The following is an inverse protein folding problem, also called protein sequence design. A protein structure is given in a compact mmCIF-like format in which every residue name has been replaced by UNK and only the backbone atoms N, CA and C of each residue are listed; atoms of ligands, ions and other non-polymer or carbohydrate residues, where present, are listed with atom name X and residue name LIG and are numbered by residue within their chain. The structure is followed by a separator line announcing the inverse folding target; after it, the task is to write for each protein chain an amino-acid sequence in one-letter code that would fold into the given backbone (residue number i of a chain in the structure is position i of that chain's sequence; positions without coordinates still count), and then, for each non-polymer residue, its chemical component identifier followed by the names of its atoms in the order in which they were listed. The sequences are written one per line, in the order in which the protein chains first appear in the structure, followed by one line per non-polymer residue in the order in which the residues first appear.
data_IF_010419454723
#
_entry.id   IF_010419454723
#
_cell.length_a   1.000
_cell.length_b   1.000
_cell.length_c   1.000
_cell.angle_alpha   90.00
_cell.angle_beta   90.00
_cell.angle_gamma   90.00
#
_symmetry.space_group_name_H-M   'P 1'
#
loop_
_entity.id
_entity.type
_entity.pdbx_description
1 polymer ?
#
# COMPACT_ATOMS: atom_id res chain seq x y z
N UNK A 1 1.77 -16.43 -14.82
CA UNK A 1 3.17 -16.07 -15.66
C UNK A 1 4.38 -16.55 -14.15
N UNK A 2 5.30 -17.06 -15.28
CA UNK A 2 6.05 -17.50 -13.75
C UNK A 2 7.20 -16.32 -13.18
N UNK A 3 6.33 -15.44 -12.38
CA UNK A 3 7.45 -14.88 -11.63
C UNK A 3 8.61 -15.46 -10.52
N UNK A 4 9.49 -14.86 -10.76
CA UNK A 4 10.53 -15.82 -10.01
C UNK A 4 10.60 -15.49 -8.40
N UNK A 5 10.44 -16.02 -7.48
CA UNK A 5 10.45 -15.98 -6.65
C UNK A 5 10.95 -14.79 -5.85
N UNK A 6 12.48 -14.47 -6.16
CA UNK A 6 13.03 -13.14 -5.63
C UNK A 6 12.61 -12.10 -6.34
N UNK A 7 11.99 -11.71 -7.24
CA UNK A 7 11.08 -10.76 -7.94
C UNK A 7 9.90 -10.51 -7.14
N UNK A 8 9.17 -11.65 -6.94
CA UNK A 8 8.29 -11.61 -6.05
C UNK A 8 8.35 -11.16 -4.54
N UNK A 9 9.59 -11.62 -3.83
CA UNK A 9 9.85 -11.22 -2.59
C UNK A 9 10.27 -10.06 -2.66
N UNK A 10 11.27 -9.74 -3.33
CA UNK A 10 11.18 -7.86 -3.72
C UNK A 10 10.42 -7.34 -3.92
N UNK A 11 9.15 -7.79 -4.93
CA UNK A 11 8.09 -6.90 -4.64
C UNK A 11 7.32 -6.56 -3.46
N UNK A 12 7.09 -7.37 -2.63
CA UNK A 12 6.36 -7.80 -1.30
C UNK A 12 7.12 -6.90 -0.40
N UNK A 13 8.78 -7.05 -0.68
CA UNK A 13 9.36 -6.07 0.84
C UNK A 13 9.33 -5.08 0.17
N UNK A 14 9.32 -4.51 -0.72
CA UNK A 14 9.05 -3.02 -1.17
C UNK A 14 8.08 -2.58 -0.88
N UNK A 15 6.75 -2.97 -1.68
CA UNK A 15 5.33 -2.46 -1.06
C UNK A 15 4.41 -2.74 -0.05
N UNK A 16 4.59 -4.10 0.14
CA UNK A 16 3.77 -4.28 1.83
C UNK A 16 4.95 -3.74 2.84
N UNK A 17 6.20 -4.76 3.13
CA UNK A 17 6.78 -4.46 4.52
C UNK A 17 7.46 -2.98 4.37
N UNK A 18 7.51 -2.53 3.43
CA UNK A 18 7.93 -1.03 3.52
C UNK A 18 6.56 0.16 3.70
N UNK A 19 5.43 -0.54 3.19
CA UNK A 19 4.33 0.08 3.95
C UNK A 19 3.86 0.00 5.59
N UNK A 20 4.43 -1.05 5.50
CA UNK A 20 4.09 -1.57 7.12
C UNK A 20 4.94 -0.95 8.34
N UNK A 21 6.45 -0.95 7.79
CA UNK A 21 7.53 -0.43 8.84
C UNK A 21 6.97 0.91 8.87
N UNK A 22 6.95 1.68 7.75
CA UNK A 22 6.80 3.36 8.53
C UNK A 22 4.92 3.41 8.36
N UNK A 23 4.07 2.71 8.40
CA UNK A 23 2.74 2.88 8.93
C UNK A 23 3.73 2.53 10.55
N UNK A 24 3.49 1.34 11.14
CA UNK A 24 4.07 1.44 12.34
C UNK A 24 4.86 2.37 13.22
N UNK A 25 5.84 2.66 12.76
CA UNK A 25 6.43 3.74 13.19
C UNK A 25 5.55 5.27 13.55
N UNK A 26 5.16 5.22 12.25
CA UNK A 26 4.19 6.49 12.46
C UNK A 26 2.83 6.95 13.44
N UNK A 27 2.57 5.76 13.47
CA UNK A 27 1.13 5.28 14.66
C UNK A 27 1.59 5.64 16.18
N UNK A 28 2.97 4.39 16.14
CA UNK A 28 3.78 4.44 17.62
C UNK A 28 4.11 6.28 17.59
N UNK A 29 4.91 6.69 17.13
CA UNK A 29 4.88 8.01 17.32
C UNK A 29 3.70 8.99 17.15
N UNK A 30 2.64 8.74 16.65
CA UNK A 30 1.29 9.82 17.10
C UNK A 30 0.21 9.66 18.12
N UNK A 31 0.96 8.10 18.74
CA UNK A 31 -0.22 7.62 20.24
C UNK A 31 1.02 8.10 21.29
N UNK A 32 2.74 8.03 21.04
CA UNK A 32 3.05 8.69 22.21
C UNK A 32 2.97 10.05 21.92
N UNK A 33 2.63 10.72 21.35
CA UNK A 33 2.18 12.24 21.38
C UNK A 33 0.98 12.85 21.82
N UNK A 34 0.36 11.80 22.00
CA UNK A 34 -0.86 11.59 21.82
C UNK A 34 -1.79 12.55 21.35
N UNK A 35 -1.27 12.47 19.81
CA UNK A 35 -1.92 13.40 18.42
C UNK A 35 -3.28 13.03 18.14
N UNK A 36 -3.98 13.88 18.36
CA UNK A 36 -5.35 14.01 17.40
C UNK A 36 -5.43 14.60 15.99
N UNK A 37 -6.28 13.85 15.53
CA UNK A 37 -6.64 14.92 14.22
C UNK A 37 -5.55 14.47 12.83
N UNK A 38 -4.49 13.16 12.84
CA UNK A 38 -3.76 12.80 12.13
C UNK A 38 -4.53 12.28 11.24
N UNK A 39 -3.28 12.07 10.40
CA UNK A 39 -4.38 10.96 8.80
C UNK A 39 -2.75 10.12 8.14
N UNK A 40 -2.96 9.26 7.90
CA UNK A 40 -1.86 8.73 7.44
C UNK A 40 -2.46 7.83 5.66
N UNK A 41 -2.15 8.45 4.66
CA UNK A 41 -2.60 7.72 4.06
C UNK A 41 -1.40 6.98 2.85
N UNK A 42 -1.67 5.87 2.55
CA UNK A 42 -1.14 4.69 2.04
C UNK A 42 -1.23 4.59 0.76
N UNK A 43 -0.50 4.02 -0.37
CA UNK A 43 -0.35 4.36 -1.95
C UNK A 43 -0.99 3.02 -2.16
N UNK A 44 -1.82 2.94 -2.76
CA UNK A 44 -2.14 1.31 -3.00
C UNK A 44 -2.17 1.13 -4.76
N UNK A 45 -3.19 0.74 -5.42
CA UNK A 45 -3.65 0.38 -6.90
C UNK A 45 -4.56 -0.26 -6.97
N UNK A 46 -5.21 0.21 -8.08
CA UNK A 46 -6.53 -0.33 -8.76
C UNK A 46 -5.72 -1.91 -8.61
N UNK A 47 -4.99 -2.11 -9.12
CA UNK A 47 -4.54 -3.69 -9.58
C UNK A 47 -4.74 -4.57 -8.28
N UNK A 48 -4.64 -3.95 -7.36
CA UNK A 48 -4.86 -4.51 -5.83
C UNK A 48 -6.44 -4.96 -5.52
N UNK A 49 -7.37 -4.35 -6.22
CA UNK A 49 -8.85 -4.36 -6.09
C UNK A 49 -9.06 -5.45 -7.61
N UNK A 50 -8.90 -5.50 -8.19
CA UNK A 50 -9.26 -6.21 -9.47
C UNK A 50 -8.46 -7.51 -9.74
N UNK A 51 -6.94 -7.14 -9.77
CA UNK A 51 -6.21 -7.97 -10.29
C UNK A 51 -5.54 -7.36 -11.80
N UNK A 52 -4.53 -7.97 -12.66
CA UNK A 52 -4.34 -7.56 -13.55
C UNK A 52 -3.22 -8.40 -14.16
N UNK A 53 -3.71 -9.37 -15.46
CA UNK A 53 -2.67 -10.25 -16.06
C UNK A 53 -1.36 -9.32 -16.60
N UNK A 54 -0.31 -10.69 -15.85
CA UNK A 54 1.25 -10.32 -15.55
C UNK A 54 1.67 -9.18 -14.83
N UNK A 55 0.51 -9.27 -13.69
CA UNK A 55 1.10 -8.28 -12.65
C UNK A 55 0.33 -8.96 -11.09
N UNK A 56 0.84 -10.19 -11.29
CA UNK A 56 0.21 -10.79 -10.08
C UNK A 56 1.21 -10.71 -9.05
N UNK A 57 2.66 -10.55 -8.96
CA UNK A 57 3.28 -10.07 -7.51
C UNK A 57 2.73 -8.42 -7.11
N UNK A 58 2.83 -7.90 -8.05
CA UNK A 58 2.54 -6.17 -7.98
C UNK A 58 0.61 -6.19 -7.75
N UNK A 59 0.03 -6.75 -7.76
CA UNK A 59 -1.32 -6.86 -7.36
C UNK A 59 -1.66 -7.78 -5.93
N UNK A 60 -0.70 -8.14 -5.56
CA UNK A 60 -1.32 -9.00 -4.66
C UNK A 60 -0.16 -8.26 -3.63
N UNK A 61 0.46 -7.74 -3.60
CA UNK A 61 1.24 -6.50 -2.63
C UNK A 61 0.29 -5.64 -2.62
N UNK A 62 -0.07 -5.01 -3.72
CA UNK A 62 -1.27 -3.48 -3.31
C UNK A 62 -2.72 -4.18 -3.16
N UNK A 63 -2.95 -5.22 -2.89
CA UNK A 63 -4.46 -6.20 -2.08
C UNK A 63 -4.07 -5.98 -0.83
N UNK A 64 -2.83 -6.76 -0.04
CA UNK A 64 -2.51 -6.35 0.88
C UNK A 64 -2.39 -5.07 1.41
N UNK A 65 -1.55 -4.50 0.70
CA UNK A 65 -1.91 -2.56 0.99
C UNK A 65 -3.27 -2.40 1.82
N UNK A 66 -4.22 -2.60 0.89
CA UNK A 66 -5.49 -2.05 0.89
C UNK A 66 -6.28 -2.58 2.61
N UNK A 67 -6.08 -4.41 2.54
CA UNK A 67 -6.23 -5.03 3.72
C UNK A 67 -5.90 -4.40 4.87
N UNK A 68 -4.31 -3.92 4.82
CA UNK A 68 -3.42 -4.07 5.68
C UNK A 68 -4.12 -2.51 6.37
N UNK A 69 -4.47 -1.43 5.50
CA UNK A 69 -4.68 -0.45 6.01
C UNK A 69 -5.97 -0.41 6.16
N UNK A 70 -7.20 -0.99 6.07
CA UNK A 70 -8.40 -0.98 6.94
C UNK A 70 -8.17 -1.76 8.38
N UNK A 71 -7.49 -3.00 8.47
CA UNK A 71 -6.93 -3.05 9.61
C UNK A 71 -6.34 -2.11 10.63
N UNK A 72 -5.38 -1.38 10.09
CA UNK A 72 -4.66 -0.44 10.83
C UNK A 72 -6.22 0.64 11.14
N UNK A 73 -6.56 1.59 10.36
CA UNK A 73 -7.61 2.26 10.18
C UNK A 73 -8.70 1.62 12.11
N UNK A 74 -9.07 0.36 12.09
CA UNK A 74 -10.00 -0.20 12.47
C UNK A 74 -8.85 -0.10 13.67
N UNK A 75 -8.03 -0.32 14.27
CA UNK A 75 -6.81 -0.24 15.72
C UNK A 75 -6.81 1.02 16.17
N UNK A 76 -6.91 2.03 15.07
CA UNK A 76 -6.49 3.31 15.76
C UNK A 76 -7.33 4.80 15.72
N UNK A 77 -8.84 4.29 15.64
CA UNK A 77 -10.20 4.91 15.55
C UNK A 77 -10.22 5.60 16.73
N UNK A 78 -10.49 5.24 17.98
CA UNK A 78 -10.63 5.15 19.15
C UNK A 78 -9.54 6.21 19.53
N UNK A 79 -8.14 6.51 18.71
CA UNK A 79 -7.28 7.47 19.31
C UNK A 79 -7.42 8.56 18.52
N UNK A 80 -8.38 9.29 17.58
CA UNK A 80 -8.03 9.82 16.87
C UNK A 80 -7.24 10.23 15.66
N UNK A 81 -6.69 9.10 15.18
CA UNK A 81 -5.77 8.90 14.10
C UNK A 81 -6.78 8.20 12.65
N UNK A 82 -6.60 9.10 11.71
CA UNK A 82 -7.61 7.74 10.54
C UNK A 82 -6.24 7.46 9.46
N UNK A 83 -6.72 6.26 9.45
CA UNK A 83 -6.03 5.72 8.25
C UNK A 83 -6.49 5.15 6.72
N UNK A 84 -5.88 5.79 5.56
CA UNK A 84 -7.03 5.24 4.74
C UNK A 84 -6.18 5.15 3.49
N UNK A 85 -5.95 4.74 2.64
CA UNK A 85 -5.85 4.36 1.13
C UNK A 85 -6.33 4.88 -0.07
N UNK A 86 -5.57 5.28 -1.30
CA UNK A 86 -5.86 5.31 -2.16
C UNK A 86 -5.30 4.90 -3.31
N UNK A 87 -6.05 4.30 -4.12
CA UNK A 87 -6.20 3.04 -5.68
C UNK A 87 -5.67 3.80 -7.05
N UNK A 88 -4.31 4.12 -7.56
CA UNK A 88 -4.33 5.22 -8.80
C UNK A 88 -4.76 4.48 -9.48
N UNK A 89 -5.10 4.84 -10.81
CA UNK A 89 -5.31 4.21 -11.83
C UNK A 89 -4.00 4.15 -12.82
N UNK A 90 -4.36 4.05 -14.41
CA UNK A 90 -3.21 4.76 -15.16
C UNK A 90 -2.97 6.57 -15.14
N UNK A 91 -1.66 6.14 -14.83
CA UNK A 91 -1.20 7.72 -14.13
C UNK A 91 -0.41 8.02 -15.03
N UNK A 92 -0.01 9.16 -15.35
CA UNK A 92 0.73 9.93 -16.55
C UNK A 92 2.43 10.37 -15.78
N UNK A 93 3.19 9.21 -15.69
CA UNK A 93 4.41 9.13 -14.96
C UNK A 93 5.18 8.36 -14.91
N UNK A 94 6.76 8.73 -14.84
CA UNK A 94 8.10 7.80 -15.74
C UNK A 94 7.47 6.24 -15.54
N UNK A 95 7.06 5.99 -14.48
CA UNK A 95 6.59 4.31 -14.62
C UNK A 95 5.77 3.85 -15.49
N UNK A 96 4.80 4.64 -16.10
CA UNK A 96 3.83 4.39 -16.96
C UNK A 96 4.36 4.37 -18.71
N UNK A 97 5.55 5.52 -18.85
CA UNK A 97 6.45 5.53 -20.33
C UNK A 97 6.69 4.45 -20.75
N UNK A 98 7.24 3.23 -19.73
CA UNK A 98 7.56 2.31 -20.38
C UNK A 98 6.47 1.05 -20.85
N UNK A 99 5.78 1.44 -20.54
CA UNK A 99 4.30 0.62 -20.91
C UNK A 99 3.79 0.71 -21.84
N UNK A 100 3.79 0.09 -23.36
CA UNK A 100 2.92 0.57 -24.14
C UNK A 100 1.64 0.90 -24.67
N UNK A 101 1.50 2.11 -25.24
CA UNK A 101 0.20 2.45 -25.16
C UNK A 101 -1.18 1.29 -26.00
N UNK A 102 -1.98 1.69 -24.60
CA UNK A 102 -3.16 0.42 -25.37
C UNK A 102 -3.71 0.55 -26.75
#
# INVERSE_FOLDING_TARGET
QNVPEAVFDKVIGVNLKGTYLVTKEAVTWMLQKNATGRAILNIASVSGKGGYPFLSAYSASKGAVISFTKSVALEVALKGIRVNTILPGYTDTPMTQSTPPR
#
